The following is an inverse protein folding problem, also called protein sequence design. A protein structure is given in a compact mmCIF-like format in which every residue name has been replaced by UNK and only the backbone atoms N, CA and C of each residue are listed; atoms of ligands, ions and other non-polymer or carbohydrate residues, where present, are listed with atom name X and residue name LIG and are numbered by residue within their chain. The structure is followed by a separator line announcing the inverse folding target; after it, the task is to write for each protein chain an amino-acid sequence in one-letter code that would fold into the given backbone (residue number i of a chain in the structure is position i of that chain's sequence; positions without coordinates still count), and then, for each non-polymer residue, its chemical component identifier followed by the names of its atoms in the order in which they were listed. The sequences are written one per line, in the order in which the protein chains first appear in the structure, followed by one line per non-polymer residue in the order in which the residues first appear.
data_IF_416356437515
#
_entry.id   IF_416356437515
#
_cell.length_a   1.000
_cell.length_b   1.000
_cell.length_c   1.000
_cell.angle_alpha   90.00
_cell.angle_beta   90.00
_cell.angle_gamma   90.00
#
_symmetry.space_group_name_H-M   'P 1'
#
loop_
_entity.id
_entity.type
_entity.pdbx_description
1 polymer ?
#
# COMPACT_ATOMS: atom_id res chain seq x y z
N UNK A 1 8.10 -17.17 -0.80
CA UNK A 1 7.62 -16.10 -1.33
C UNK A 1 8.73 -15.18 -2.29
N UNK A 2 8.49 -15.08 -3.39
CA UNK A 2 9.06 -14.73 -4.92
C UNK A 2 8.55 -13.34 -4.86
N UNK A 3 9.18 -12.58 -4.69
CA UNK A 3 9.05 -10.85 -4.17
C UNK A 3 9.93 -9.93 -5.18
N UNK A 4 9.19 -8.70 -6.45
CA UNK A 4 9.95 -7.53 -6.98
C UNK A 4 9.24 -6.39 -6.38
N UNK A 5 10.41 -5.83 -5.98
CA UNK A 5 9.91 -4.27 -5.75
C UNK A 5 10.68 -3.31 -7.45
N UNK A 6 9.16 -2.31 -7.23
CA UNK A 6 9.86 -1.45 -8.65
C UNK A 6 10.20 0.15 -8.02
N UNK A 7 11.28 0.17 -8.81
CA UNK A 7 12.20 1.29 -8.22
C UNK A 7 12.02 2.24 -9.59
N UNK A 8 11.41 3.52 -9.06
CA UNK A 8 11.49 4.66 -10.20
C UNK A 8 12.28 5.60 -9.67
N UNK A 9 12.42 6.39 -10.27
CA UNK A 9 13.40 8.15 -9.83
C UNK A 9 12.61 9.20 -8.91
N UNK A 10 13.29 8.69 -7.74
CA UNK A 10 12.41 9.91 -6.88
C UNK A 10 11.94 8.62 -5.59
N UNK A 11 12.04 6.87 -5.36
CA UNK A 11 11.67 6.77 -4.88
C UNK A 11 12.95 6.24 -3.60
N UNK A 12 11.98 5.93 -2.50
CA UNK A 12 13.40 6.16 -1.12
C UNK A 12 12.78 4.84 -0.05
N UNK A 13 11.86 4.40 -0.42
CA UNK A 13 11.47 3.22 1.00
C UNK A 13 11.80 1.64 0.21
N UNK A 14 12.01 1.66 -1.02
CA UNK A 14 12.59 0.36 -1.43
C UNK A 14 13.37 -0.12 -0.69
N UNK A 15 14.54 0.29 0.31
CA UNK A 15 15.01 -0.50 1.28
C UNK A 15 14.64 -1.08 2.48
N UNK A 16 13.70 0.06 2.93
CA UNK A 16 12.75 -0.79 4.30
C UNK A 16 11.58 -1.68 3.59
N UNK A 17 11.34 -2.02 2.32
CA UNK A 17 10.38 -2.57 1.92
C UNK A 17 11.10 -3.98 1.61
N UNK A 18 11.96 -3.80 1.32
CA UNK A 18 13.04 -4.97 0.72
C UNK A 18 13.70 -5.98 2.25
N UNK A 19 13.75 -4.38 3.03
CA UNK A 19 14.13 -5.27 4.61
C UNK A 19 12.71 -6.43 4.97
N UNK A 20 11.82 -5.93 5.45
CA UNK A 20 10.43 -6.64 5.54
C UNK A 20 9.83 -7.07 4.57
N UNK A 21 10.19 -7.41 3.36
CA UNK A 21 9.48 -8.69 2.65
C UNK A 21 10.99 -9.92 2.72
N UNK A 22 12.09 -9.23 2.72
CA UNK A 22 12.95 -10.49 3.37
C UNK A 22 12.91 -11.07 4.82
N UNK A 23 12.50 -10.33 5.39
CA UNK A 23 12.02 -10.60 7.41
C UNK A 23 10.68 -11.55 7.08
N UNK A 24 9.99 -11.46 7.00
CA UNK A 24 8.66 -12.30 6.40
C UNK A 24 8.83 -13.56 5.43
N UNK A 25 9.74 -13.54 4.42
CA UNK A 25 9.57 -14.48 3.27
C UNK A 25 11.29 -15.73 3.64
N UNK A 26 12.08 -14.76 4.63
CA UNK A 26 13.28 -15.07 4.41
C UNK A 26 14.17 -15.05 3.46
N UNK A 27 13.68 -14.55 2.35
CA UNK A 27 13.81 -14.37 0.49
C UNK A 27 14.28 -13.07 0.22
N UNK A 28 15.06 -12.26 -0.15
CA UNK A 28 15.28 -11.39 -1.35
C UNK A 28 14.78 -10.95 -2.00
N UNK A 29 13.66 -10.08 -2.00
CA UNK A 29 13.14 -9.40 -3.32
C UNK A 29 14.17 -8.85 -4.42
N UNK A 30 13.62 -9.71 -5.54
CA UNK A 30 14.31 -8.51 -7.15
C UNK A 30 13.85 -7.28 -7.06
N UNK A 31 15.00 -6.58 -7.62
CA UNK A 31 15.17 -5.16 -7.59
C UNK A 31 15.00 -4.87 -8.90
N UNK A 32 13.75 -4.18 -9.24
CA UNK A 32 13.27 -3.98 -10.73
C UNK A 32 13.11 -2.48 -10.92
N UNK A 33 14.10 -1.86 -12.42
CA UNK A 33 14.03 -0.47 -12.55
C UNK A 33 12.80 0.11 -13.50
N UNK A 34 11.99 1.17 -13.23
CA UNK A 34 11.02 1.33 -14.17
C UNK A 34 11.33 1.54 -15.41
N UNK A 35 12.60 1.37 -16.06
CA UNK A 35 12.80 1.19 -17.59
C UNK A 35 12.93 -0.40 -18.05
N UNK A 36 13.02 -1.63 -17.04
CA UNK A 36 12.82 -2.25 -17.57
C UNK A 36 11.15 -2.80 -18.20
N UNK A 37 11.18 -3.71 -19.23
CA UNK A 37 9.66 -3.97 -19.85
C UNK A 37 8.89 -4.82 -19.44
N UNK A 38 9.44 -5.70 -18.52
CA UNK A 38 9.04 -7.21 -18.51
C UNK A 38 9.52 -7.64 -16.68
N UNK A 39 8.18 -8.54 -15.98
CA UNK A 39 8.78 -9.30 -14.78
C UNK A 39 9.30 -10.17 -14.62
N UNK A 40 10.10 -10.70 -13.88
CA UNK A 40 10.72 -12.23 -14.15
C UNK A 40 9.70 -13.42 -13.65
N UNK A 41 9.28 -13.96 -14.71
CA UNK A 41 8.81 -15.51 -14.65
C UNK A 41 8.75 -16.15 -13.15
N UNK A 42 7.43 -16.56 -12.54
CA UNK A 42 6.66 -16.99 -11.13
C UNK A 42 7.40 -16.18 -10.32
N UNK A 43 6.95 -15.00 -10.54
CA UNK A 43 6.77 -13.77 -9.10
C UNK A 43 5.07 -13.85 -8.37
N UNK A 44 5.13 -14.20 -7.01
CA UNK A 44 4.32 -14.36 -6.40
C UNK A 44 3.62 -12.53 -6.20
N UNK A 45 4.41 -12.18 -5.85
CA UNK A 45 4.02 -10.29 -5.40
C UNK A 45 5.39 -8.96 -6.54
N UNK A 46 4.38 -8.41 -6.69
CA UNK A 46 5.05 -7.03 -7.26
C UNK A 46 4.54 -5.87 -6.45
N UNK A 47 5.18 -5.20 -5.45
CA UNK A 47 5.54 -4.21 -4.81
C UNK A 47 5.51 -2.58 -5.45
N UNK A 48 5.16 -2.05 -5.22
CA UNK A 48 5.74 -0.59 -5.42
C UNK A 48 6.07 0.32 -3.60
N UNK A 49 7.06 0.81 -4.25
CA UNK A 49 7.53 1.01 -2.95
C UNK A 49 6.74 2.79 -2.42
N UNK A 50 7.03 3.12 -1.16
CA UNK A 50 6.88 4.73 -1.00
C UNK A 50 8.43 5.52 -1.74
N UNK A 51 7.87 6.87 -1.64
CA UNK A 51 8.82 7.93 -2.36
C UNK A 51 8.32 8.93 -2.68
N UNK A 52 8.50 9.29 -3.85
CA UNK A 52 8.46 11.16 -4.56
C UNK A 52 8.73 10.83 -6.16
N UNK A 53 8.44 9.30 -6.52
CA UNK A 53 8.87 9.41 -7.82
C UNK A 53 8.31 10.38 -9.06
N UNK A 54 9.21 10.61 -9.67
CA UNK A 54 9.71 11.92 -10.37
C UNK A 54 9.67 13.46 -9.73
N UNK A 55 9.98 13.19 -8.55
CA UNK A 55 9.77 14.78 -7.68
C UNK A 55 8.48 14.78 -7.49
N UNK A 56 7.22 14.10 -7.70
CA UNK A 56 5.92 14.47 -7.82
C UNK A 56 5.84 15.80 -8.45
N UNK A 57 6.14 16.48 -9.75
CA UNK A 57 6.13 17.46 -10.09
C UNK A 57 4.54 17.49 -10.93
N UNK A 58 4.00 16.64 -11.49
CA UNK A 58 3.02 16.92 -11.86
C UNK A 58 1.36 16.79 -11.03
N UNK A 59 1.42 15.22 -10.72
CA UNK A 59 0.82 14.51 -10.07
C UNK A 59 1.31 13.33 -9.56
N UNK A 60 1.39 13.32 -7.77
CA UNK A 60 2.10 12.39 -7.64
C UNK A 60 1.75 10.84 -7.61
N UNK A 61 2.60 9.78 -8.28
CA UNK A 61 2.26 8.86 -9.33
C UNK A 61 2.41 8.89 -10.65
N UNK A 62 1.85 10.10 -10.97
CA UNK A 62 1.29 9.80 -12.82
C UNK A 62 2.59 9.53 -13.55
N UNK A 63 3.20 9.76 -13.27
CA UNK A 63 4.76 9.80 -14.54
C UNK A 63 5.28 8.53 -14.29
N UNK A 64 4.91 8.01 -12.95
CA UNK A 64 5.30 6.44 -13.03
C UNK A 64 4.89 5.99 -13.35
N UNK A 65 3.23 5.86 -13.45
CA UNK A 65 2.13 4.90 -13.92
C UNK A 65 2.62 4.44 -15.51
N UNK A 66 3.19 5.84 -16.40
CA UNK A 66 3.69 5.57 -17.67
C UNK A 66 5.01 5.10 -18.04
N UNK A 67 5.64 4.49 -17.22
CA UNK A 67 6.31 3.62 -16.73
C UNK A 67 6.86 2.43 -17.76
N UNK A 68 7.77 2.28 -18.67
CA UNK A 68 7.54 0.88 -19.10
C UNK A 68 7.85 -0.31 -18.22
N UNK A 69 7.54 -0.83 -17.09
CA UNK A 69 7.48 -1.69 -16.37
C UNK A 69 5.71 -1.54 -15.80
N UNK A 70 5.21 -0.53 -15.93
CA UNK A 70 3.77 -0.19 -15.57
C UNK A 70 3.03 -1.30 -15.95
N UNK A 71 3.23 -1.46 -17.41
CA UNK A 71 2.64 -2.19 -18.27
C UNK A 71 2.73 -3.95 -17.98
N UNK A 72 3.67 -3.56 -17.84
CA UNK A 72 3.60 -5.83 -17.17
C UNK A 72 3.04 -5.68 -15.70
N UNK A 73 3.24 -4.61 -15.13
CA UNK A 73 2.57 -4.58 -13.54
C UNK A 73 1.12 -4.67 -13.66
N UNK A 74 0.57 -3.70 -14.40
CA UNK A 74 -1.14 -4.13 -14.94
C UNK A 74 -1.52 -5.72 -15.40
N UNK A 75 -1.05 -6.02 -16.39
CA UNK A 75 -0.68 -7.29 -16.68
C UNK A 75 -0.90 -8.12 -16.19
N UNK A 76 -0.11 -8.17 -14.81
CA UNK A 76 0.68 -9.17 -14.13
C UNK A 76 -0.81 -9.31 -12.94
N UNK A 77 -1.19 -8.33 -12.52
CA UNK A 77 -2.54 -8.05 -11.86
C UNK A 77 -3.88 -8.68 -12.30
N UNK A 78 -3.97 -8.18 -13.82
CA UNK A 78 -5.25 -8.90 -14.39
C UNK A 78 -5.09 -10.18 -14.50
N UNK A 79 -3.59 -10.66 -14.52
CA UNK A 79 -3.74 -12.50 -14.36
C UNK A 79 -3.86 -12.81 -13.07
N UNK A 80 -4.04 -11.92 -12.13
CA UNK A 80 -4.10 -12.29 -10.83
C UNK A 80 -3.36 -12.42 -10.43
N UNK A 81 -2.32 -11.79 -10.65
CA UNK A 81 -1.06 -11.70 -9.49
C UNK A 81 -1.08 -10.39 -8.24
N UNK A 82 -0.28 -10.67 -7.61
CA UNK A 82 -0.57 -9.74 -6.23
C UNK A 82 0.72 -8.60 -6.23
N UNK A 83 -0.23 -7.57 -5.42
CA UNK A 83 0.44 -6.58 -6.17
C UNK A 83 -0.10 -5.40 -4.82
N UNK A 84 0.85 -5.03 -4.16
CA UNK A 84 1.51 -4.30 -2.47
C UNK A 84 1.78 -2.51 -3.56
N UNK A 85 0.88 -1.63 -3.09
CA UNK A 85 1.16 -0.17 -3.22
C UNK A 85 0.99 0.61 -1.78
N UNK A 86 2.62 0.76 -1.16
CA UNK A 86 2.89 1.71 -0.53
C UNK A 86 3.09 3.49 -0.66
N UNK A 87 2.41 4.20 -0.10
CA UNK A 87 2.19 5.87 -0.16
C UNK A 87 2.22 5.58 -1.89
N UNK A 88 3.37 6.08 -1.79
CA UNK A 88 3.80 6.55 -3.80
C UNK A 88 2.93 5.74 -4.39
N UNK A 89 3.67 4.63 -3.75
CA UNK A 89 3.05 3.34 -4.56
C UNK A 89 1.51 3.23 -4.55
N UNK A 90 0.71 3.21 -3.97
CA UNK A 90 -1.28 3.69 -4.39
C UNK A 90 -1.03 4.71 -4.85
N UNK A 91 -0.24 5.58 -4.73
CA UNK A 91 -0.50 7.13 -6.24
C UNK A 91 -0.55 6.44 -7.21
N UNK A 92 0.72 5.76 -7.10
CA UNK A 92 0.93 5.36 -9.17
C UNK A 92 -0.33 4.38 -9.55
N UNK A 93 -0.85 2.98 -8.36
CA UNK A 93 -1.70 2.53 -8.54
C UNK A 93 -3.10 2.83 -9.03
N UNK A 94 -3.46 3.90 -8.75
CA UNK A 94 -4.63 4.76 -9.07
C UNK A 94 -4.20 5.01 -10.45
N UNK A 95 -2.80 5.91 -10.44
CA UNK A 95 -2.89 6.29 -11.62
C UNK A 95 -2.64 5.42 -13.08
N UNK A 96 -2.64 4.21 -12.38
CA UNK A 96 -2.35 3.14 -13.29
C UNK A 96 -3.89 2.72 -13.60
N UNK A 97 -5.10 2.90 -13.42
CA UNK A 97 -5.90 2.17 -13.06
C UNK A 97 -5.89 0.89 -12.11
N UNK A 98 -5.39 0.44 -11.47
CA UNK A 98 -5.17 -0.75 -10.68
C UNK A 98 -6.30 -0.35 -9.27
N UNK A 99 -6.59 0.49 -8.98
CA UNK A 99 -7.46 0.82 -7.81
C UNK A 99 -8.55 2.36 -7.88
N UNK A 100 -9.52 2.42 -7.30
CA UNK A 100 -10.53 3.28 -7.64
C UNK A 100 -10.10 4.72 -7.17
N UNK A 101 -10.53 5.76 -7.64
CA UNK A 101 -10.42 6.88 -6.84
C UNK A 101 -9.29 8.21 -7.94
N UNK A 102 -8.87 8.60 -6.32
CA UNK A 102 -7.85 10.04 -6.29
C UNK A 102 -6.94 9.64 -5.03
N UNK A 103 -6.41 10.40 -5.00
CA UNK A 103 -5.29 10.98 -3.92
C UNK A 103 -5.00 12.62 -3.96
N UNK A 104 -5.91 13.15 -3.06
CA UNK A 104 -5.54 14.34 -3.09
C UNK A 104 -4.35 15.37 -1.97
N UNK A 105 -4.07 16.18 -1.98
CA UNK A 105 -3.21 17.17 -0.94
C UNK A 105 -4.11 16.94 0.47
N UNK A 106 -3.37 16.73 1.44
CA UNK A 106 -3.67 16.45 2.51
C UNK A 106 -4.97 17.53 3.43
N UNK A 107 -5.78 17.53 3.61
CA UNK A 107 -6.94 18.76 3.85
C UNK A 107 -5.88 19.66 4.78
N UNK A 108 -4.94 19.43 5.43
CA UNK A 108 -4.33 20.51 6.21
C UNK A 108 -2.99 21.51 5.63
N UNK A 109 -2.73 21.11 4.14
CA UNK A 109 -2.06 21.91 3.13
C UNK A 109 -0.69 21.60 3.15
N UNK A 110 -0.53 20.24 4.74
CA UNK A 110 1.19 20.31 4.98
C UNK A 110 1.14 18.65 4.62
N UNK A 111 2.45 18.73 4.57
CA UNK A 111 3.30 17.22 4.89
C UNK A 111 3.27 16.59 5.87
N UNK A 112 2.53 15.84 6.25
CA UNK A 112 2.11 14.84 7.55
C UNK A 112 3.54 13.84 7.82
N UNK A 113 4.02 13.99 9.03
CA UNK A 113 5.33 12.95 9.33
C UNK A 113 5.08 12.49 10.59
N UNK A 114 3.75 11.62 11.04
CA UNK A 114 3.77 11.34 12.53
C UNK A 114 3.45 9.76 12.32
N UNK A 115 3.30 9.13 13.36
CA UNK A 115 2.22 7.52 13.73
C UNK A 115 0.91 7.60 13.76
N UNK A 116 -0.05 6.97 12.91
CA UNK A 116 -1.29 6.77 12.76
C UNK A 116 -1.69 5.54 13.45
N UNK A 117 -2.72 5.37 13.53
CA UNK A 117 -3.10 4.05 13.76
C UNK A 117 -4.53 3.86 12.74
N UNK A 118 -4.06 2.22 12.64
CA UNK A 118 -4.89 1.62 11.67
C UNK A 118 -6.08 0.79 12.22
N UNK A 119 -6.99 0.40 11.65
CA UNK A 119 -7.69 -0.49 11.90
C UNK A 119 -8.16 -1.35 10.98
N UNK A 120 -7.99 -2.61 11.05
CA UNK A 120 -8.17 -3.22 9.72
C UNK A 120 -9.99 -3.73 9.62
N UNK A 121 -10.58 -3.68 8.34
CA UNK A 121 -11.61 -3.57 8.01
C UNK A 121 -12.61 -4.77 6.94
N UNK A 122 -11.01 -5.19 6.76
CA UNK A 122 -10.73 -6.71 6.21
C UNK A 122 -10.35 -7.89 6.70
N UNK A 123 -10.21 -8.58 7.10
CA UNK A 123 -9.64 -10.28 7.64
C UNK A 123 -9.69 -11.03 6.60
N UNK A 124 -8.50 -11.66 6.28
CA UNK A 124 -8.56 -13.08 5.65
C UNK A 124 -8.38 -12.58 4.39
N UNK A 125 -7.57 -11.39 3.76
CA UNK A 125 -6.98 -11.46 2.73
C UNK A 125 -5.42 -11.69 2.69
N UNK A 126 -5.12 -11.88 1.27
CA UNK A 126 -2.92 -12.04 1.34
C UNK A 126 -2.74 -11.20 2.39
N UNK A 127 -2.43 -10.21 2.48
CA UNK A 127 -2.47 -8.94 3.11
C UNK A 127 -2.44 -8.75 4.50
N UNK A 128 -3.74 -9.55 5.09
CA UNK A 128 -4.15 -9.43 6.24
C UNK A 128 -4.92 -10.69 7.08
N UNK A 129 -4.30 -11.47 6.31
CA UNK A 129 -4.48 -12.81 7.00
C UNK A 129 -3.82 -13.37 8.43
N UNK A 130 -3.17 -12.53 9.38
CA UNK A 130 -2.55 -12.77 10.19
C UNK A 130 -3.89 -11.80 11.42
N UNK A 131 -4.12 -11.06 10.86
CA UNK A 131 -5.01 -9.75 11.91
C UNK A 131 -6.69 -10.77 11.44
N UNK A 132 -7.49 -10.10 12.44
CA UNK A 132 -8.70 -10.36 12.83
C UNK A 132 -9.42 -8.54 12.65
N UNK A 133 -10.90 -9.18 11.63
CA UNK A 133 -11.39 -7.44 11.73
C UNK A 133 -11.69 -6.88 12.79
N UNK A 134 -11.44 -5.65 12.77
CA UNK A 134 -11.63 -4.72 14.07
C UNK A 134 -10.30 -4.35 14.72
N UNK A 135 -8.98 -5.77 14.13
CA UNK A 135 -8.04 -5.10 15.06
C UNK A 135 -6.86 -3.91 14.25
N UNK A 136 -6.49 -3.47 15.68
CA UNK A 136 -5.52 -2.13 15.32
C UNK A 136 -4.16 -2.12 15.50
N UNK A 137 -3.12 -1.31 14.45
CA UNK A 137 -2.02 -1.68 14.60
C UNK A 137 -1.47 0.02 14.48
N UNK A 138 -0.26 0.18 14.73
CA UNK A 138 0.69 1.22 14.25
C UNK A 138 1.12 1.56 13.49
N UNK A 139 1.08 2.61 12.35
CA UNK A 139 2.22 2.44 11.24
C UNK A 139 2.08 4.15 11.06
N UNK A 140 4.01 4.29 10.64
CA UNK A 140 3.98 5.79 10.24
C UNK A 140 3.32 6.36 9.31
N UNK A 141 3.16 7.63 8.74
CA UNK A 141 2.34 8.21 7.67
C UNK A 141 3.64 9.33 7.42
N UNK A 142 3.74 9.35 6.11
CA UNK A 142 4.73 10.68 6.03
C UNK A 142 4.47 10.81 4.21
N UNK A 143 3.00 11.81 4.25
CA UNK A 143 2.86 12.10 2.95
C UNK A 143 2.66 13.15 2.41
N UNK A 144 2.37 14.57 1.71
CA UNK A 144 1.68 15.85 1.16
C UNK A 144 0.77 15.38 0.84
N UNK A 145 0.31 14.12 0.04
CA UNK A 145 -0.49 14.06 -0.99
C UNK A 145 -1.39 12.89 -0.58
N UNK A 146 -2.16 12.36 0.58
CA UNK A 146 -2.37 11.06 1.55
C UNK A 146 -4.47 11.47 1.35
N UNK A 147 -5.08 12.16 1.12
CA UNK A 147 -6.09 12.31 1.01
C UNK A 147 -6.87 11.62 0.22
N UNK A 148 -7.31 10.35 0.59
CA UNK A 148 -8.05 9.53 -0.47
C UNK A 148 -9.60 10.07 -0.68
N UNK A 149 -9.59 10.35 -1.98
CA UNK A 149 -11.02 10.60 -2.58
C UNK A 149 -11.70 9.88 -3.60
N UNK A 150 -13.00 9.53 -3.54
CA UNK A 150 -13.86 8.99 -4.35
C UNK A 150 -15.40 9.57 -4.27
N UNK A 151 -15.65 9.19 -5.34
CA UNK A 151 -17.01 10.00 -5.58
C UNK A 151 -17.94 8.49 -4.88
N UNK A 152 -19.67 9.45 -3.88
CA UNK A 152 -20.32 8.34 -3.83
C UNK A 152 -20.72 7.18 -3.73
N UNK A 153 -20.33 7.01 -5.29
CA UNK A 153 -20.95 5.65 -5.33
C UNK A 153 -20.18 4.45 -5.49
N UNK A 154 -18.99 4.91 -5.77
CA UNK A 154 -17.53 4.60 -5.77
C UNK A 154 -17.53 3.89 -4.05
N UNK A 155 -17.26 5.67 -3.21
CA UNK A 155 -16.91 4.88 -1.96
C UNK A 155 -17.87 3.56 -1.19
N UNK A 156 -19.49 3.93 -1.57
CA UNK A 156 -20.69 3.31 -1.07
C UNK A 156 -20.25 1.38 -1.77
N UNK A 157 -19.81 1.20 -2.57
CA UNK A 157 -19.29 0.18 -3.23
C UNK A 157 -18.24 -0.75 -2.82
N UNK A 158 -17.21 0.49 -2.14
CA UNK A 158 -16.19 0.20 -1.76
C UNK A 158 -16.52 -0.45 -0.27
N UNK A 159 -17.49 -0.15 0.49
CA UNK A 159 -18.30 -0.18 1.60
C UNK A 159 -18.29 -1.56 1.17
N UNK A 160 -19.79 -1.67 0.36
CA UNK A 160 -20.47 -3.16 0.45
C UNK A 160 -20.00 -4.52 -0.09
N UNK A 161 -18.91 -4.14 -0.75
CA UNK A 161 -18.14 -5.17 -1.06
C UNK A 161 -17.05 -5.45 -0.27
N UNK A 162 -16.51 -4.76 0.67
CA UNK A 162 -15.73 -4.91 1.85
C UNK A 162 -14.42 -4.92 1.42
N UNK A 163 -14.48 -4.11 0.47
CA UNK A 163 -12.87 -3.58 -0.40
C UNK A 163 -11.82 -2.35 0.35
N UNK A 164 -12.49 -1.99 1.77
CA UNK A 164 -12.03 -1.02 2.79
C UNK A 164 -11.11 -2.07 3.16
N UNK A 165 -9.60 -1.70 2.85
CA UNK A 165 -8.67 -2.93 3.72
C UNK A 165 -8.34 -2.47 5.07
N UNK A 166 -8.30 -1.04 5.61
CA UNK A 166 -7.70 -0.30 6.60
C UNK A 166 -8.58 1.13 6.91
N UNK A 167 -8.70 1.40 7.91
CA UNK A 167 -9.13 3.21 8.23
C UNK A 167 -8.35 3.50 9.32
N UNK A 168 -7.80 4.97 9.04
CA UNK A 168 -7.44 5.43 10.61
C UNK A 168 -8.52 5.62 11.23
N UNK A 169 -7.91 5.29 12.43
CA UNK A 169 -8.75 5.59 13.53
C UNK A 169 -7.94 5.87 15.06
N UNK A 170 -8.78 6.17 16.17
CA UNK A 170 -8.10 6.97 17.89
C UNK A 170 -7.40 5.28 18.53
N UNK A 171 -6.82 5.89 19.34
CA UNK A 171 -6.48 5.22 19.92
C UNK A 171 -7.87 3.95 21.04
N UNK A 172 -9.22 4.69 20.87
CA UNK A 172 -9.82 3.60 21.08
C UNK A 172 -10.87 2.58 19.70
N UNK A 173 -10.07 2.99 18.94
CA UNK A 173 -10.11 2.15 17.49
C UNK A 173 -11.45 2.71 17.27
N UNK A 174 -11.87 3.84 17.27
CA UNK A 174 -12.52 4.61 16.33
C UNK A 174 -12.20 5.54 15.25
N UNK A 175 -13.05 5.57 14.28
CA UNK A 175 -12.97 6.24 13.00
C UNK A 175 -13.31 7.42 13.15
N UNK A 176 -12.45 8.32 13.99
CA UNK A 176 -12.89 9.88 14.33
C UNK A 176 -12.15 11.01 13.21
N UNK A 177 -13.00 12.09 13.12
CA UNK A 177 -12.37 13.40 12.58
C UNK A 177 -10.78 13.49 13.10
N UNK A 178 -10.66 13.50 13.98
CA UNK A 178 -9.59 13.97 14.71
C UNK A 178 -8.05 12.71 14.13
N UNK A 179 -8.75 11.30 14.20
CA UNK A 179 -7.65 10.68 13.96
C UNK A 179 -7.67 10.60 12.15
N UNK A 180 -8.29 11.29 11.34
CA UNK A 180 -8.31 11.10 9.77
C UNK A 180 -7.91 12.67 9.52
N UNK A 181 -6.27 12.88 10.08
CA UNK A 181 -4.95 14.03 9.68
C UNK A 181 -4.99 14.50 8.36
N UNK A 182 -5.00 13.66 7.70
CA UNK A 182 -4.96 13.85 5.86
C UNK A 182 -6.40 14.12 5.47
N UNK A 183 -7.89 14.08 5.87
CA UNK A 183 -8.87 14.17 5.37
C UNK A 183 -9.51 13.58 4.55
N UNK A 184 -9.05 12.22 4.48
CA UNK A 184 -9.38 11.14 3.75
C UNK A 184 -10.80 10.75 3.49
N UNK A 185 -11.86 10.40 2.57
CA UNK A 185 -13.05 10.12 2.79
C UNK A 185 -13.32 8.87 3.30
N UNK A 186 -14.59 8.93 4.39
CA UNK A 186 -14.76 8.07 5.12
C UNK A 186 -13.45 7.29 6.53
N UNK A 187 -12.33 7.91 6.69
CA UNK A 187 -11.08 7.95 7.13
C UNK A 187 -10.52 6.23 6.24
N UNK A 188 -10.62 6.71 4.87
CA UNK A 188 -9.93 4.95 4.59
C UNK A 188 -8.22 5.74 4.84
N UNK A 189 -7.72 4.64 4.70
CA UNK A 189 -6.49 4.20 4.53
C UNK A 189 -5.91 3.85 3.60
N UNK A 190 -6.54 2.38 3.19
CA UNK A 190 -6.23 1.65 2.16
C UNK A 190 -7.14 0.71 1.65
N UNK A 191 -7.40 0.40 0.29
CA UNK A 191 -8.16 -0.18 -0.51
C UNK A 191 -7.74 -1.54 -1.29
N UNK A 192 -8.91 -2.00 -1.70
CA UNK A 192 -8.40 -3.08 -1.91
C UNK A 192 -9.35 -3.54 -3.20
N UNK A 193 -8.55 -4.38 -4.38
CA UNK A 193 -9.45 -4.61 -5.71
C UNK A 193 -10.40 -5.72 -5.17
N UNK A 194 -11.71 -5.99 -6.49
CA UNK A 194 -12.88 -6.83 -6.04
C UNK A 194 -12.11 -8.20 -5.81
N UNK A 195 -11.00 -8.38 -6.59
CA UNK A 195 -10.28 -10.22 -6.26
C UNK A 195 -9.33 -10.21 -4.92
N UNK A 196 -9.21 -9.08 -4.57
CA UNK A 196 -8.45 -9.00 -3.09
C UNK A 196 -7.11 -9.21 -2.89
N UNK A 197 -6.44 -9.18 -4.53
CA UNK A 197 -5.16 -9.69 -4.98
C UNK A 197 -4.71 -8.29 -4.91
N UNK A 198 -4.75 -7.10 -5.22
CA UNK A 198 -3.91 -5.61 -5.08
C UNK A 198 -4.41 -4.72 -3.68
N UNK A 199 -3.65 -4.64 -3.00
CA UNK A 199 -3.90 -3.40 -1.98
C UNK A 199 -2.69 -2.36 -2.16
N UNK A 200 -3.52 -1.19 -1.48
CA UNK A 200 -2.78 0.02 -1.86
C UNK A 200 -3.06 0.81 -0.48
N UNK A 201 -2.43 1.21 0.11
CA UNK A 201 -2.41 1.89 1.59
C UNK A 201 -1.31 3.35 1.28
N UNK A 202 -1.63 4.38 2.14
CA UNK A 202 -0.72 5.00 2.26
C UNK A 202 0.00 4.93 3.79
N UNK A 203 -0.09 4.76 4.83
CA UNK A 203 0.91 4.79 5.87
C UNK A 203 1.59 3.73 5.46
N UNK A 204 2.82 3.28 6.05
CA UNK A 204 4.32 2.75 5.88
C UNK A 204 4.26 1.49 6.67
N UNK A 205 3.66 0.31 6.91
CA UNK A 205 4.03 -0.63 7.86
C UNK A 205 4.99 -1.28 7.53
N UNK A 206 5.90 -0.77 6.50
CA UNK A 206 7.62 -1.38 6.19
C UNK A 206 8.33 -0.23 7.47
N UNK A 207 7.79 0.49 8.06
CA UNK A 207 8.79 1.04 8.60
C UNK A 207 8.52 0.78 10.23
N UNK A 208 7.52 -0.55 10.56
CA UNK A 208 7.67 -1.25 12.01
C UNK A 208 7.52 -2.42 11.89
N UNK A 209 8.89 -3.71 11.10
CA UNK A 209 8.97 -4.36 11.17
C UNK A 209 10.15 -5.24 12.25
N UNK A 210 10.69 -4.28 12.77
CA UNK A 210 12.18 -4.61 13.48
C UNK A 210 11.94 -3.97 14.66
N UNK A 211 12.06 -4.55 15.94
CA UNK A 211 12.23 -3.91 17.15
C UNK A 211 13.43 -2.18 17.15
N UNK A 212 14.02 -2.41 16.40
CA UNK A 212 15.15 -1.13 16.31
C UNK A 212 14.53 0.46 15.30
N UNK A 213 13.47 -0.38 14.62
CA UNK A 213 12.54 0.67 13.89
C UNK A 213 11.46 1.49 14.80
N UNK A 214 11.60 0.97 16.11
CA UNK A 214 10.44 0.94 16.92
C UNK A 214 9.18 0.43 17.11
N UNK A 215 9.22 -0.87 16.69
CA UNK A 215 8.34 -1.93 16.88
C UNK A 215 8.29 -2.87 15.55
N UNK A 216 7.28 -3.96 15.41
CA UNK A 216 6.73 -4.84 14.51
C UNK A 216 5.32 -4.29 14.47
N UNK A 217 4.19 -3.51 14.51
CA UNK A 217 3.27 -3.60 14.44
C UNK A 217 2.93 -3.77 12.78
N UNK A 218 3.80 -3.48 12.26
CA UNK A 218 3.08 -3.84 10.41
C UNK A 218 3.88 -5.19 9.70
N UNK A 219 4.64 -5.92 10.92
CA UNK A 219 5.19 -7.05 10.09
C UNK A 219 4.49 -8.22 10.25
N UNK A 220 3.40 -8.59 10.56
CA UNK A 220 2.25 -9.05 10.61
C UNK A 220 1.57 -9.05 8.95
N UNK A 221 1.54 -7.96 7.95
CA UNK A 221 0.82 -7.61 7.44
C UNK A 221 1.96 -8.38 5.76
N UNK A 222 3.67 -8.65 6.49
CA UNK A 222 3.83 -8.94 5.25
C UNK A 222 4.21 -10.47 5.45
N UNK A 223 3.91 -10.79 7.12
CA UNK A 223 3.53 -12.19 7.39
C UNK A 223 2.61 -13.10 6.40
N UNK A 224 1.57 -12.61 6.85
CA UNK A 224 0.42 -12.61 5.43
C UNK A 224 0.69 -13.26 4.70
N UNK A 225 1.57 -12.12 3.75
CA UNK A 225 2.06 -12.45 2.13
C UNK A 225 2.78 -13.75 1.94
N UNK A 226 3.76 -13.72 3.07
CA UNK A 226 4.74 -14.90 2.62
C UNK A 226 3.79 -16.31 3.02
N UNK A 227 3.30 -16.22 4.68
CA UNK A 227 2.39 -17.48 4.58
C UNK A 227 1.66 -18.12 3.12
N UNK A 228 0.91 -17.05 2.79
CA UNK A 228 0.19 -17.48 1.39
C UNK A 228 0.72 -18.32 0.82
N UNK A 229 1.70 -18.09 0.37
CA UNK A 229 2.96 -18.28 -0.55
C UNK A 229 4.02 -19.27 -0.32
N UNK A 230 3.71 -20.11 0.97
CA UNK A 230 4.44 -21.13 1.74
C UNK A 230 3.86 -22.45 1.20
N UNK A 231 2.33 -22.28 1.48
CA UNK A 231 1.11 -23.57 1.35
C UNK A 231 0.55 -23.32 0.02
N UNK A 232 1.54 -23.50 -1.08
CA UNK A 232 0.86 -23.74 -2.25
C UNK A 232 2.04 -24.51 -3.05
#
# INVERSE_FOLDING_TARGET
MKAAIIVFPGTNRERDMRLALKRASGREPAMLFHREAALPAGLDLVVLPGGFSYGDYLRCGAMAAQSPIMRAVVDFAAAGGHVLGVCNGFQIMIEAGLLPGGLLRNATLRFLSMDCRLRVERAATPFTGLWQKGDCFRAPMAHGDGNYFADDATLDRLEGEGLVAFRYVDEAGQATEAANRNGSARNIAGILSPNLRVCGLMPHPEDLVDPLMGGIDGLPMFESLAQRFVAA
#
